data_IF_594021962066
#
_entry.id   IF_594021962066
#
_cell.length_a   1.000
_cell.length_b   1.000
_cell.length_c   1.000
_cell.angle_alpha   90.00
_cell.angle_beta   90.00
_cell.angle_gamma   90.00
#
_symmetry.space_group_name_H-M   'P 1'
#
loop_
_entity.id
_entity.type
_entity.pdbx_description
1 polymer ?
#
# COMPACT_ATOMS: atom_id res chain seq x y z
N UNK A 1 2.12 13.89 -2.85
CA UNK A 1 2.06 12.44 -3.65
C UNK A 1 2.38 11.32 -2.49
N UNK A 2 2.80 11.64 -1.60
CA UNK A 2 2.71 10.31 -0.77
C UNK A 2 2.52 11.61 0.69
N UNK A 3 0.69 11.33 0.88
CA UNK A 3 0.33 12.06 1.98
C UNK A 3 0.36 11.11 3.26
N UNK A 4 0.77 11.57 4.19
CA UNK A 4 0.42 10.86 5.72
C UNK A 4 -0.11 11.49 6.20
N UNK A 5 -0.79 10.64 7.35
CA UNK A 5 -1.46 11.05 8.29
C UNK A 5 -1.35 10.78 9.90
N UNK A 6 -0.75 11.85 10.39
CA UNK A 6 0.06 11.72 11.41
C UNK A 6 -0.50 11.58 13.12
N UNK A 7 -2.07 11.75 12.32
CA UNK A 7 -2.91 11.45 13.69
C UNK A 7 -4.03 9.97 13.74
N UNK A 8 -3.44 9.49 12.34
CA UNK A 8 -3.64 8.14 12.44
C UNK A 8 -3.36 7.17 13.24
N UNK A 9 -4.01 5.68 13.76
CA UNK A 9 -3.65 4.80 14.34
C UNK A 9 -2.68 3.69 13.47
N UNK A 10 -2.98 3.57 12.27
CA UNK A 10 -1.78 3.01 11.24
C UNK A 10 -0.60 3.62 11.29
N UNK A 11 0.81 2.69 11.65
CA UNK A 11 2.02 3.03 11.62
C UNK A 11 2.34 4.19 10.54
N UNK A 12 3.13 5.21 10.39
CA UNK A 12 3.73 6.07 9.05
C UNK A 12 4.17 5.02 7.93
N UNK A 13 5.09 4.01 8.49
CA UNK A 13 5.55 2.73 7.70
C UNK A 13 3.96 2.18 6.57
N UNK A 14 3.37 1.69 7.42
CA UNK A 14 2.42 1.02 6.87
C UNK A 14 1.59 1.88 5.77
N UNK A 15 1.57 3.36 6.03
CA UNK A 15 0.11 4.33 5.26
C UNK A 15 1.17 4.29 4.13
N UNK A 16 3.30 4.96 4.61
CA UNK A 16 3.80 4.66 2.91
C UNK A 16 3.83 3.26 2.44
N UNK A 17 3.69 2.43 2.76
CA UNK A 17 3.77 0.95 2.15
C UNK A 17 2.48 0.92 1.37
N UNK A 18 1.35 1.40 1.61
CA UNK A 18 0.06 1.37 1.12
C UNK A 18 -0.21 2.37 0.22
N UNK A 19 0.39 3.40 0.22
CA UNK A 19 0.33 4.48 -0.60
C UNK A 19 0.51 4.09 -2.10
N UNK A 20 2.17 3.70 -1.74
CA UNK A 20 3.08 3.40 -3.05
C UNK A 20 2.09 2.41 -4.24
N UNK A 21 1.75 1.15 -2.78
CA UNK A 21 1.20 0.46 -3.95
C UNK A 21 -0.19 1.03 -4.79
N UNK A 22 -1.34 2.12 -3.95
CA UNK A 22 -2.31 2.51 -4.44
C UNK A 22 -1.98 3.40 -6.22
N UNK A 23 -0.61 4.17 -5.51
CA UNK A 23 0.33 4.34 -6.73
C UNK A 23 0.27 3.80 -7.99
N UNK A 24 0.61 2.87 -7.59
CA UNK A 24 0.93 1.48 -8.87
C UNK A 24 -0.74 1.28 -9.54
N UNK A 25 -1.46 0.65 -8.46
CA UNK A 25 -2.41 0.18 -8.78
C UNK A 25 -3.28 1.81 -10.39
N UNK A 26 -3.20 2.88 -9.03
CA UNK A 26 -3.87 4.15 -10.17
C UNK A 26 -3.13 4.06 -11.89
N UNK A 27 -2.15 3.45 -11.66
CA UNK A 27 -0.82 3.93 -12.91
C UNK A 27 -0.25 5.26 -12.80
N UNK A 28 -0.14 5.50 -11.91
CA UNK A 28 0.30 6.90 -11.81
C UNK A 28 1.99 6.32 -11.30
N UNK A 29 2.49 5.63 -10.57
CA UNK A 29 3.73 5.31 -10.53
C UNK A 29 3.41 3.59 -11.45
N UNK A 30 4.60 3.79 -12.40
CA UNK A 30 4.69 2.89 -13.35
C UNK A 30 6.20 2.09 -13.15
N UNK A 31 6.19 0.69 -14.09
CA UNK A 31 7.60 0.01 -13.75
C UNK A 31 9.01 0.51 -14.08
N UNK A 32 9.49 0.79 -13.30
CA UNK A 32 10.82 1.45 -13.66
C UNK A 32 10.87 2.75 -13.69
N UNK A 33 9.56 3.39 -12.99
CA UNK A 33 9.74 4.87 -12.11
C UNK A 33 10.73 4.76 -11.44
N UNK A 34 11.46 5.74 -10.58
CA UNK A 34 12.30 6.17 -10.21
C UNK A 34 11.20 6.46 -8.51
N UNK A 35 11.60 5.79 -7.24
CA UNK A 35 10.93 6.33 -6.01
C UNK A 35 12.14 7.25 -5.50
N UNK A 36 11.20 8.44 -4.43
CA UNK A 36 12.21 9.50 -3.30
C UNK A 36 13.07 8.36 -3.04
N UNK A 37 14.23 8.76 -2.87
CA UNK A 37 15.33 8.18 -2.01
C UNK A 37 14.77 8.12 -0.27
N UNK A 38 15.31 7.75 0.42
CA UNK A 38 14.63 7.33 1.52
C UNK A 38 14.49 8.99 2.68
N UNK A 39 16.11 9.38 2.43
CA UNK A 39 16.32 10.39 2.51
C UNK A 39 15.49 11.85 2.51
N UNK A 40 15.45 12.02 1.01
CA UNK A 40 14.47 12.78 0.68
C UNK A 40 13.20 12.81 0.75
N UNK A 41 12.21 11.66 1.00
CA UNK A 41 11.29 11.56 1.60
C UNK A 41 10.81 11.47 2.90
N UNK A 42 11.98 11.15 3.41
CA UNK A 42 11.98 11.37 5.33
C UNK A 42 11.95 12.94 5.29
N UNK A 43 12.64 13.80 5.05
CA UNK A 43 13.16 15.07 5.00
C UNK A 43 11.81 15.86 4.51
N UNK A 44 10.92 15.64 3.47
CA UNK A 44 9.70 16.17 2.65
C UNK A 44 8.64 15.99 3.82
N UNK A 45 8.84 14.42 4.21
CA UNK A 45 7.22 14.51 5.21
C UNK A 45 7.78 14.89 6.73
N UNK A 46 8.97 15.21 7.09
CA UNK A 46 9.16 15.13 8.76
C UNK A 46 9.11 14.21 9.30
N UNK A 47 9.73 13.12 8.57
CA UNK A 47 9.42 12.04 9.64
C UNK A 47 11.04 11.25 9.82
N UNK A 48 10.82 10.36 10.74
CA UNK A 48 12.05 9.45 10.97
C UNK A 48 12.66 8.55 9.57
N UNK A 49 13.67 9.07 8.58
CA UNK A 49 14.63 7.94 7.76
C UNK A 49 14.71 6.66 8.03
N UNK A 50 14.20 5.79 9.74
CA UNK A 50 14.30 4.81 9.72
C UNK A 50 12.76 4.53 9.10
N UNK A 51 11.79 4.90 9.70
CA UNK A 51 10.39 4.61 9.10
C UNK A 51 10.11 5.00 7.57
N UNK A 52 10.63 5.51 6.86
CA UNK A 52 10.80 5.18 5.57
C UNK A 52 11.74 4.17 5.10
N UNK A 53 12.73 3.72 5.76
CA UNK A 53 13.67 2.54 5.25
C UNK A 53 12.83 1.56 5.32
N UNK A 54 11.67 1.73 6.78
CA UNK A 54 11.20 0.02 6.68
C UNK A 54 10.10 -0.09 5.91
N UNK A 55 9.68 0.73 5.22
CA UNK A 55 8.57 0.89 4.06
C UNK A 55 9.22 0.29 3.16
N UNK A 56 10.09 1.00 2.52
CA UNK A 56 11.02 0.65 1.93
C UNK A 56 11.69 -1.06 1.72
N UNK A 57 12.07 -1.20 2.76
CA UNK A 57 12.69 -2.56 2.91
C UNK A 57 11.13 -3.83 2.88
N UNK A 58 10.17 -2.94 3.03
CA UNK A 58 8.84 -4.30 2.87
C UNK A 58 8.28 -4.53 1.61
N UNK A 59 8.67 -2.97 0.82
CA UNK A 59 8.05 -2.67 -0.51
C UNK A 59 8.88 -4.25 -0.84
N UNK A 60 10.25 -3.53 -0.88
CA UNK A 60 11.09 -4.69 -1.71
C UNK A 60 11.53 -6.37 -1.24
N UNK A 61 11.13 -6.66 -0.10
CA UNK A 61 10.84 -8.03 0.09
C UNK A 61 9.59 -8.49 -0.10
N UNK A 62 8.48 -7.49 -0.64
CA UNK A 62 7.09 -8.38 -1.34
C UNK A 62 7.49 -7.86 -3.22
N UNK A 63 8.51 -7.58 -3.40
CA UNK A 63 9.11 -7.43 -4.70
C UNK A 63 8.07 -6.78 -5.54
N UNK A 64 7.56 -5.37 -4.88
CA UNK A 64 7.41 -4.01 -5.73
C UNK A 64 7.89 -3.34 -5.94
N UNK A 65 8.92 -3.15 -5.36
CA UNK A 65 10.04 -2.49 -5.61
C UNK A 65 11.41 -2.89 -5.88
N UNK A 66 12.45 -2.53 -6.36
CA UNK A 66 14.00 -3.17 -6.51
C UNK A 66 14.99 -1.67 -6.12
N UNK A 67 15.65 -2.14 -5.31
CA UNK A 67 16.84 -1.32 -5.07
C UNK A 67 18.39 -1.81 -6.19
N UNK A 68 18.94 -0.63 -6.34
CA UNK A 68 19.62 -0.49 -7.85
C UNK A 68 21.17 -0.15 -6.45
N UNK A 69 22.13 -0.37 -6.21
CA UNK A 69 23.09 0.00 -5.50
C UNK A 69 23.62 0.85 -6.18
N UNK A 70 24.22 2.24 -5.91
CA UNK A 70 24.38 3.47 -6.62
C UNK A 70 22.52 4.01 -7.33
N UNK A 71 22.01 3.82 -7.54
CA UNK A 71 21.13 3.77 -8.32
C UNK A 71 19.76 4.84 -7.68
N UNK A 72 19.39 3.87 -6.93
CA UNK A 72 17.92 3.92 -5.92
C UNK A 72 17.18 2.96 -5.62
N UNK A 73 15.93 3.26 -5.49
CA UNK A 73 15.16 2.69 -5.49
C UNK A 73 13.88 2.80 -6.69
N UNK A 74 13.35 1.54 -7.45
CA UNK A 74 12.48 1.53 -8.52
C UNK A 74 11.60 0.68 -8.66
N UNK A 75 10.36 1.44 -9.27
CA UNK A 75 9.03 0.16 -9.02
C UNK A 75 9.73 -1.05 -9.85
N UNK A 76 8.99 -2.22 -9.54
CA UNK A 76 9.73 -3.38 -10.09
C UNK A 76 8.70 -3.69 -10.93
N UNK A 77 8.95 -4.96 -12.19
CA UNK A 77 7.64 -5.60 -12.73
C UNK A 77 7.20 -6.28 -11.66
N UNK A 78 5.94 -5.81 -11.64
CA UNK A 78 4.90 -6.22 -10.78
C UNK A 78 3.92 -7.15 -11.43
N UNK A 79 3.62 -8.80 -10.90
CA UNK A 79 2.76 -9.39 -10.88
C UNK A 79 1.07 -8.81 -11.05
N UNK A 80 0.50 -9.15 -11.39
CA UNK A 80 -1.03 -8.68 -11.50
C UNK A 80 -1.44 -9.41 -10.14
N UNK A 81 -0.96 -10.49 -9.73
CA UNK A 81 -1.30 -11.57 -8.83
C UNK A 81 -0.86 -10.97 -7.20
N UNK A 82 0.08 -10.44 -7.22
CA UNK A 82 1.28 -9.87 -5.83
C UNK A 82 0.31 -8.65 -5.27
N UNK A 83 -0.27 -7.46 -6.58
CA UNK A 83 -0.90 -6.84 -5.55
C UNK A 83 -2.66 -6.71 -5.61
N UNK A 84 -2.73 -7.61 -6.04
CA UNK A 84 -4.37 -8.18 -5.88
C UNK A 84 -4.42 -8.73 -4.34
N UNK A 85 -3.68 -9.99 -4.26
CA UNK A 85 -3.20 -10.26 -3.08
C UNK A 85 -3.12 -9.52 -1.71
N UNK A 86 -2.37 -8.41 -2.14
CA UNK A 86 -2.30 -7.44 -0.37
C UNK A 86 -3.32 -6.49 -0.76
N UNK A 87 -4.32 -6.33 -1.50
CA UNK A 87 -5.37 -5.95 -1.69
C UNK A 87 -6.53 -6.84 -0.89
N UNK A 88 -6.35 -7.76 -1.51
CA UNK A 88 -7.47 -9.02 -0.68
C UNK A 88 -7.29 -9.25 0.76
N UNK A 89 -6.03 -8.85 1.19
CA UNK A 89 -5.61 -8.91 2.59
C UNK A 89 -6.79 -8.37 3.45
N UNK A 90 -7.02 -7.24 3.16
CA UNK A 90 -7.87 -6.19 4.21
C UNK A 90 -9.52 -6.50 3.98
N UNK A 91 -10.15 -6.68 2.78
CA UNK A 91 -10.73 -7.25 2.51
C UNK A 91 -11.14 -8.63 2.70
N UNK A 92 -10.64 -9.84 3.00
CA UNK A 92 -10.69 -11.04 4.08
C UNK A 92 -10.88 -10.73 5.13
N UNK A 93 -10.17 -10.16 5.77
CA UNK A 93 -10.58 -9.73 7.29
C UNK A 93 -11.83 -9.25 7.55
N UNK A 94 -12.15 -8.24 7.03
CA UNK A 94 -13.25 -7.37 6.71
C UNK A 94 -14.55 -8.60 6.74
N UNK A 95 -14.61 -9.64 5.69
CA UNK A 95 -14.85 -10.44 5.27
C UNK A 95 -15.26 -11.39 6.73
N UNK A 96 -14.32 -11.94 7.03
CA UNK A 96 -14.41 -12.85 8.34
C UNK A 96 -15.04 -12.38 9.19
N UNK A 97 -14.60 -11.25 9.88
CA UNK A 97 -15.00 -10.22 11.15
C UNK A 97 -16.51 -10.11 10.50
N UNK A 98 -17.58 -9.72 9.41
CA UNK A 98 -18.50 -9.54 9.54
C UNK A 98 -19.16 -10.81 9.27
N UNK A 99 -18.69 -11.48 8.90
CA UNK A 99 -19.39 -13.12 9.45
C UNK A 99 -19.52 -13.64 10.66
N UNK A 100 -18.30 -13.21 11.51
CA UNK A 100 -18.25 -13.40 13.35
C UNK A 100 -19.49 -13.08 13.51
N UNK A 101 -19.43 -11.60 12.85
CA UNK A 101 -20.49 -11.03 13.90
C UNK A 101 -22.03 -11.30 13.45
N UNK A 102 -22.64 -12.44 12.60
CA UNK A 102 -23.43 -13.01 12.31
C UNK A 102 -24.13 -12.55 11.04
N UNK A 103 -23.38 -11.67 9.87
CA UNK A 103 -23.90 -11.24 8.71
C UNK A 103 -23.62 -12.59 8.08
N UNK A 104 -24.56 -12.83 6.48
CA UNK A 104 -24.43 -13.90 5.69
C UNK A 104 -23.45 -13.39 4.35
N UNK A 105 -23.36 -14.71 4.09
CA UNK A 105 -22.33 -13.90 2.74
C UNK A 105 -23.42 -13.09 1.31
N UNK A 106 -24.43 -13.99 1.37
CA UNK A 106 -25.39 -12.76 0.74
C UNK A 106 -25.41 -11.55 1.00
N UNK A 107 -25.71 -11.55 2.60
CA UNK A 107 -25.80 -9.83 2.68
C UNK A 107 -24.74 -9.34 2.32
N UNK A 108 -23.55 -9.93 2.30
CA UNK A 108 -21.83 -9.59 2.04
C UNK A 108 -22.04 -8.92 0.81
N UNK A 109 -22.48 -9.62 -0.29
CA UNK A 109 -22.44 -9.83 -1.47
C UNK A 109 -23.02 -8.83 -2.45
N UNK A 110 -24.68 -8.54 -1.70
CA UNK A 110 -25.49 -7.47 -2.07
C UNK A 110 -24.79 -6.32 -1.68
N UNK A 111 -23.93 -6.13 0.11
CA UNK A 111 -23.41 -5.17 -0.15
C UNK A 111 -22.28 -4.75 -0.79
N UNK A 112 -21.26 -5.17 -1.16
CA UNK A 112 -20.61 -5.28 -2.13
C UNK A 112 -21.04 -4.74 -3.59
N UNK A 113 -22.25 -4.93 -3.92
CA UNK A 113 -22.91 -4.08 -5.60
C UNK A 113 -23.01 -2.32 -4.86
N UNK A 114 -23.87 -2.42 -4.03
CA UNK A 114 -24.01 -1.17 -3.75
C UNK A 114 -22.74 -0.34 -2.95
N UNK A 115 -21.36 -0.66 -2.73
CA UNK A 115 -20.62 0.29 -2.30
C UNK A 115 -19.88 0.85 -3.82
N UNK A 116 -20.08 2.70 -3.52
CA UNK A 116 -19.77 3.30 -4.63
C UNK A 116 -17.89 3.69 -4.52
N UNK A 117 -17.02 4.31 -5.53
CA UNK A 117 -15.75 3.97 -5.08
C UNK A 117 -15.91 5.60 -4.79
N UNK A 118 -16.65 6.70 -5.15
CA UNK A 118 -16.63 8.34 -4.53
C UNK A 118 -17.74 8.57 -3.66
N UNK A 119 -17.63 8.89 -2.28
CA UNK A 119 -18.40 9.38 -1.30
C UNK A 119 -18.94 10.50 -1.59
#
# INVERSE_FOLDING_TARGET
MFDIDLQSRTPIYEQLYKKTVELIIKGILKEGDQLPSVRNLAKELSVNPNTVAKAHQELERDKIILSLAGRGSFVAKIKDANIKSYIMKDFDFSVREALRAGLTKNELIEHIEGVKIDD
#
